data_IF_502833660732
#
_entry.id   IF_502833660732
#
_cell.length_a   1.000
_cell.length_b   1.000
_cell.length_c   1.000
_cell.angle_alpha   90.00
_cell.angle_beta   90.00
_cell.angle_gamma   90.00
#
_symmetry.space_group_name_H-M   'P 1'
#
loop_
_entity.id
_entity.type
_entity.pdbx_description
1 polymer ?
#
# COMPACT_ATOMS: atom_id res chain seq x y z
N UNK A 1 11.19 1.41 -23.42
CA UNK A 1 9.45 0.48 -23.33
C UNK A 1 9.07 -0.86 -22.79
N UNK A 2 9.15 -0.65 -21.14
CA UNK A 2 8.90 -1.32 -20.34
C UNK A 2 7.76 -2.43 -20.48
N UNK A 3 8.00 -3.81 -20.91
CA UNK A 3 6.76 -4.54 -21.70
C UNK A 3 5.77 -5.53 -20.52
N UNK A 4 5.37 -4.38 -19.53
CA UNK A 4 4.43 -5.07 -18.22
C UNK A 4 3.96 -6.14 -18.65
N UNK A 5 3.65 -6.51 -20.05
CA UNK A 5 2.94 -7.59 -20.28
C UNK A 5 3.32 -8.66 -20.18
N UNK A 6 5.02 -9.03 -19.78
CA UNK A 6 5.31 -10.05 -19.55
C UNK A 6 5.51 -10.48 -18.36
N UNK A 7 5.49 -9.52 -17.43
CA UNK A 7 5.50 -9.82 -15.76
C UNK A 7 4.18 -10.77 -15.40
N UNK A 8 4.65 -11.71 -14.92
CA UNK A 8 3.61 -12.76 -14.24
C UNK A 8 2.84 -12.47 -12.90
N UNK A 9 1.95 -12.59 -12.84
CA UNK A 9 0.35 -11.71 -12.27
C UNK A 9 0.92 -11.79 -10.69
N UNK A 10 1.55 -12.46 -10.22
CA UNK A 10 2.55 -12.64 -8.99
C UNK A 10 3.19 -11.34 -8.57
N UNK A 11 4.06 -11.11 -9.70
CA UNK A 11 4.91 -9.98 -9.24
C UNK A 11 3.87 -8.42 -9.12
N UNK A 12 3.05 -8.53 -10.28
CA UNK A 12 1.95 -7.29 -10.36
C UNK A 12 1.22 -6.75 -8.72
N UNK A 13 0.77 -7.78 -8.34
CA UNK A 13 0.37 -8.11 -7.20
C UNK A 13 0.66 -7.65 -6.22
N UNK A 14 1.93 -8.37 -6.44
CA UNK A 14 3.16 -7.94 -5.17
C UNK A 14 3.69 -6.68 -5.20
N UNK A 15 4.07 -5.60 -6.32
CA UNK A 15 4.37 -4.58 -6.34
C UNK A 15 2.86 -3.54 -5.95
N UNK A 16 2.06 -3.68 -6.17
CA UNK A 16 0.51 -3.17 -6.05
C UNK A 16 0.55 -3.62 -4.47
N UNK A 17 0.76 -4.70 -4.07
CA UNK A 17 0.78 -4.47 -2.37
C UNK A 17 2.05 -3.56 -1.81
N UNK A 18 2.59 -4.07 -2.46
CA UNK A 18 3.98 -3.20 -1.73
C UNK A 18 3.84 -1.40 -1.91
N UNK A 19 3.13 -0.97 -2.68
CA UNK A 19 2.81 0.30 -3.06
C UNK A 19 1.41 0.54 -2.33
N UNK A 20 0.38 0.02 -2.00
CA UNK A 20 -0.50 -0.16 -0.96
C UNK A 20 -0.23 0.00 0.24
N UNK A 21 0.91 -0.94 0.81
CA UNK A 21 1.43 -0.91 2.13
C UNK A 21 2.36 0.40 2.03
N UNK A 22 2.97 1.48 1.30
CA UNK A 22 3.68 2.53 1.13
C UNK A 22 2.62 3.81 1.24
N UNK A 23 1.57 3.67 1.26
CA UNK A 23 0.36 4.29 0.95
C UNK A 23 -0.04 3.96 2.01
N UNK A 24 -0.35 3.07 2.80
CA UNK A 24 -0.80 3.47 4.20
C UNK A 24 0.12 3.70 5.27
N UNK A 25 1.60 3.46 5.02
CA UNK A 25 2.47 3.83 5.97
C UNK A 25 2.20 5.32 6.08
N UNK A 26 2.25 6.32 4.41
CA UNK A 26 2.26 7.42 4.48
C UNK A 26 0.97 8.09 5.51
N UNK A 27 -0.05 7.31 5.27
CA UNK A 27 -1.17 7.60 5.97
C UNK A 27 -1.45 7.36 7.26
N UNK A 28 -0.66 6.42 8.20
CA UNK A 28 -0.05 6.75 8.96
C UNK A 28 1.04 7.87 9.61
N UNK A 29 1.92 7.85 9.12
CA UNK A 29 2.76 9.11 9.38
C UNK A 29 1.56 10.39 9.14
N UNK A 30 1.08 10.93 8.44
CA UNK A 30 -0.14 11.79 8.41
C UNK A 30 -0.93 11.73 9.46
N UNK A 31 -1.55 10.71 9.67
CA UNK A 31 -2.54 10.56 11.21
C UNK A 31 -1.36 11.07 12.18
N UNK A 32 -0.53 10.40 12.65
CA UNK A 32 0.06 10.78 13.50
C UNK A 32 1.17 12.38 13.53
N UNK A 33 1.21 13.17 12.21
CA UNK A 33 1.45 14.27 11.92
C UNK A 33 0.79 15.37 12.82
N UNK A 34 -0.50 14.81 12.20
CA UNK A 34 -1.73 15.82 12.13
C UNK A 34 -2.82 15.08 13.91
N UNK A 35 -2.51 14.15 14.89
CA UNK A 35 -2.83 13.63 15.79
C UNK A 35 -2.48 15.35 16.80
N UNK A 36 -3.41 15.38 17.67
CA UNK A 36 -3.52 16.63 18.65
C UNK A 36 -2.76 15.95 19.68
N UNK A 37 -2.02 15.02 19.65
CA UNK A 37 -1.52 13.82 21.09
C UNK A 37 0.43 13.89 20.70
N UNK A 38 0.86 14.69 19.52
CA UNK A 38 2.31 14.64 19.87
C UNK A 38 3.48 14.12 19.81
N UNK A 39 3.13 13.97 21.91
CA UNK A 39 4.59 12.50 21.51
C UNK A 39 4.15 10.95 21.92
N UNK A 40 3.18 11.12 21.40
CA UNK A 40 2.45 9.35 21.26
C UNK A 40 3.22 8.66 20.16
N UNK A 41 3.57 9.62 19.02
CA UNK A 41 4.35 9.94 17.71
C UNK A 41 5.50 9.00 18.27
N UNK A 42 6.20 7.68 17.76
CA UNK A 42 7.29 7.06 18.44
C UNK A 42 8.68 8.30 17.41
N UNK A 43 8.23 8.76 16.43
CA UNK A 43 9.25 9.91 15.34
C UNK A 43 9.35 10.77 15.54
N UNK A 44 8.55 11.44 16.20
CA UNK A 44 7.76 13.21 16.59
C UNK A 44 9.21 12.88 17.62
N UNK A 45 9.87 14.84 17.39
CA UNK A 45 10.72 15.29 18.01
C UNK A 45 10.32 15.30 20.06
N UNK A 46 8.80 15.15 19.85
CA UNK A 46 8.44 15.33 21.59
C UNK A 46 9.15 14.09 22.19
N UNK A 47 9.07 12.55 21.59
CA UNK A 47 9.39 11.75 21.44
C UNK A 47 10.53 11.53 22.85
N UNK A 48 10.82 11.02 23.68
CA UNK A 48 12.07 10.63 24.88
C UNK A 48 12.94 10.27 23.77
N UNK A 49 14.18 10.65 23.56
CA UNK A 49 15.15 10.27 22.87
C UNK A 49 15.79 9.26 23.66
N UNK A 50 16.09 8.12 22.95
CA UNK A 50 16.29 6.71 23.15
C UNK A 50 17.53 6.36 22.76
N UNK A 51 18.14 7.17 21.74
CA UNK A 51 19.84 7.24 21.19
C UNK A 51 19.48 6.02 20.53
N UNK A 52 18.34 4.93 20.29
CA UNK A 52 18.46 3.54 19.37
C UNK A 52 17.85 4.05 18.01
N UNK A 53 17.48 5.00 17.51
CA UNK A 53 16.70 5.53 16.09
C UNK A 53 17.39 4.76 15.29
N UNK A 54 17.31 4.22 14.79
CA UNK A 54 17.88 3.00 13.23
C UNK A 54 17.18 3.55 12.25
N UNK A 55 17.86 3.94 11.35
CA UNK A 55 16.97 4.06 9.74
C UNK A 55 15.71 3.12 9.52
N UNK A 56 16.21 1.84 9.79
CA UNK A 56 15.23 1.04 9.74
C UNK A 56 13.52 1.08 10.82
N UNK A 57 14.04 1.93 11.57
CA UNK A 57 12.60 2.07 12.13
C UNK A 57 11.70 3.12 11.42
N UNK A 58 12.21 2.90 10.92
CA UNK A 58 11.09 4.27 9.69
C UNK A 58 10.39 3.67 8.46
N UNK A 59 11.08 2.07 8.23
CA UNK A 59 10.23 1.43 7.55
C UNK A 59 9.32 0.85 7.50
N UNK A 60 8.37 0.43 6.43
CA UNK A 60 6.85 0.33 6.82
C UNK A 60 7.10 -1.02 7.12
N UNK A 61 6.15 -1.71 8.06
CA UNK A 61 6.14 -3.01 8.51
C UNK A 61 7.46 -3.57 9.49
N UNK A 62 8.58 -3.08 9.00
CA UNK A 62 9.81 -3.52 9.94
C UNK A 62 10.03 -2.23 10.87
N UNK A 63 9.56 -0.97 10.67
CA UNK A 63 9.42 0.05 11.65
C UNK A 63 8.51 -0.58 13.21
N UNK A 64 7.41 -0.81 12.85
CA UNK A 64 6.29 -1.23 14.20
C UNK A 64 6.74 -2.60 14.26
N UNK A 65 7.49 -3.66 13.68
CA UNK A 65 7.60 -4.53 14.67
C UNK A 65 8.82 -4.52 15.70
N UNK A 66 9.97 -2.98 15.10
CA UNK A 66 10.98 -2.97 15.77
C UNK A 66 10.52 -2.35 17.03
N UNK A 67 9.65 -1.87 16.96
CA UNK A 67 9.01 -0.80 17.52
C UNK A 67 8.14 -1.51 19.13
N UNK A 68 7.54 -3.15 18.91
CA UNK A 68 6.97 -3.64 19.53
C UNK A 68 8.05 -4.26 20.12
N UNK A 69 9.39 -4.08 20.61
CA UNK A 69 10.55 -4.65 21.56
C UNK A 69 10.00 -2.89 22.71
N UNK A 70 9.00 -2.33 22.21
CA UNK A 70 9.49 -0.55 23.45
C UNK A 70 8.16 -1.09 24.02
N UNK A 71 7.56 -2.07 23.79
CA UNK A 71 5.71 -2.06 24.50
C UNK A 71 5.61 -2.13 25.93
N UNK A 72 7.11 -2.14 26.30
CA UNK A 72 6.84 -1.28 27.91
C UNK A 72 6.66 -0.12 27.78
N UNK A 73 6.67 1.15 26.97
CA UNK A 73 7.35 2.21 27.29
C UNK A 73 5.89 2.97 26.52
N UNK A 74 5.69 2.32 25.09
CA UNK A 74 4.36 3.07 24.55
C UNK A 74 2.98 2.26 24.53
N UNK A 75 3.19 1.56 25.30
CA UNK A 75 1.73 0.16 25.43
C UNK A 75 1.72 -0.88 24.48
N UNK A 76 1.31 -2.33 25.00
CA UNK A 76 1.38 -3.16 24.30
C UNK A 76 0.73 -3.23 22.98
N UNK A 77 -0.15 -2.40 22.62
CA UNK A 77 -0.90 -2.61 21.49
C UNK A 77 -0.69 -1.50 20.29
N UNK A 78 0.00 -0.61 20.75
CA UNK A 78 0.49 0.56 20.11
C UNK A 78 0.94 0.62 18.29
N UNK A 79 1.48 -0.66 18.46
CA UNK A 79 1.68 -0.89 16.90
C UNK A 79 1.30 -1.71 16.14
N UNK A 80 0.00 -2.52 16.73
CA UNK A 80 -0.33 -3.37 16.21
C UNK A 80 -1.21 -2.94 14.81
N UNK A 81 -2.01 -1.24 15.79
CA UNK A 81 -3.17 -0.97 14.35
C UNK A 81 -2.48 -0.34 13.63
N UNK A 82 -1.05 0.18 13.53
CA UNK A 82 -0.33 1.19 12.24
C UNK A 82 0.10 -0.04 11.56
N UNK A 83 0.78 -1.59 12.04
CA UNK A 83 0.95 -2.39 11.45
C UNK A 83 0.07 -2.99 10.49
N UNK A 84 -1.45 -3.11 10.99
CA UNK A 84 -2.76 -3.74 10.52
C UNK A 84 -3.62 -2.79 9.27
N UNK A 85 -2.67 -1.47 9.21
CA UNK A 85 -3.39 -0.33 8.82
C UNK A 85 -2.63 -0.74 7.19
N UNK A 86 -1.22 -0.70 7.66
CA UNK A 86 -0.21 -0.96 6.63
C UNK A 86 -0.71 -2.31 5.74
N UNK A 87 -0.91 -3.32 6.44
CA UNK A 87 -0.87 -4.49 5.74
C UNK A 87 -2.69 -4.88 4.96
N UNK A 88 -3.78 -4.16 5.74
CA UNK A 88 -4.58 -3.82 5.17
C UNK A 88 -5.09 -3.03 4.04
N UNK A 89 -4.38 -1.80 4.00
CA UNK A 89 -3.69 -0.85 2.93
C UNK A 89 -3.48 -1.90 1.54
N UNK A 90 -2.65 -2.55 2.19
CA UNK A 90 -1.67 -2.99 1.07
C UNK A 90 -2.54 -4.02 -0.01
N UNK A 91 -3.39 -4.84 1.10
CA UNK A 91 -4.19 -5.72 0.86
C UNK A 91 -5.17 -5.74 -0.17
N UNK A 92 -5.85 -4.45 0.52
CA UNK A 92 -7.15 -3.74 -0.26
C UNK A 92 -6.66 -3.49 -1.38
N UNK A 93 -5.76 -2.31 -1.90
CA UNK A 93 -5.40 -2.44 -3.16
C UNK A 93 -4.53 -3.59 -3.98
N UNK A 94 -4.07 -4.62 -3.30
CA UNK A 94 -3.78 -5.61 -4.13
C UNK A 94 -5.11 -6.44 -5.12
N UNK A 95 -5.98 -6.71 -3.75
CA UNK A 95 -7.37 -7.26 -4.27
C UNK A 95 -8.41 -6.29 -4.95
N UNK A 96 -8.04 -4.90 -5.04
CA UNK A 96 -8.81 -4.60 -6.26
C UNK A 96 -8.17 -4.51 -7.32
N UNK A 97 -7.37 -4.78 -7.44
CA UNK A 97 -6.41 -5.07 -8.54
C UNK A 97 -6.52 -5.59 -9.04
N UNK A 98 -6.30 -6.98 -8.50
CA UNK A 98 -6.54 -8.39 -9.16
C UNK A 98 -8.49 -8.35 -9.32
N UNK A 99 -8.97 -7.91 -8.74
CA UNK A 99 -10.66 -7.81 -8.95
C UNK A 99 -11.14 -6.79 -10.07
N UNK A 100 -10.13 -5.90 -10.54
CA UNK A 100 -10.39 -5.37 -11.75
C UNK A 100 -9.73 -5.57 -13.09
N UNK A 101 -8.80 -6.56 -12.67
CA UNK A 101 -7.97 -7.30 -13.75
C UNK A 101 -8.90 -8.19 -14.23
N UNK A 102 -9.44 -9.50 -13.30
CA UNK A 102 -10.42 -10.45 -13.19
C UNK A 102 -11.47 -10.39 -13.84
N UNK A 103 -12.52 -8.71 -13.84
CA UNK A 103 -13.60 -8.79 -13.72
C UNK A 103 -13.38 -8.08 -15.61
N UNK A 104 -12.31 -7.67 -15.90
CA UNK A 104 -12.23 -6.64 -16.87
C UNK A 104 -12.86 -5.66 -16.76
N UNK A 105 -13.30 -4.92 -15.65
CA UNK A 105 -14.16 -3.58 -15.38
C UNK A 105 -12.93 -2.44 -15.84
N UNK A 106 -12.24 -2.28 -15.79
CA UNK A 106 -11.45 -1.60 -16.31
C UNK A 106 -11.12 -1.24 -18.30
N UNK A 107 -11.96 -1.50 -19.03
CA UNK A 107 -12.29 -1.64 -20.04
C UNK A 107 -13.76 -1.14 -20.26
N UNK A 108 -13.54 -0.27 -21.10
CA UNK A 108 -15.42 0.42 -21.88
C UNK A 108 -15.81 -0.88 -22.09
N UNK A 109 -17.72 -0.35 -21.57
CA UNK A 109 -18.47 -1.56 -21.81
C UNK A 109 -18.33 -1.76 -23.60
N UNK A 110 -17.83 -2.88 -23.88
CA UNK A 110 -17.83 -3.39 -25.66
C UNK A 110 -16.57 -4.16 -26.19
N UNK A 111 -15.29 -3.25 -24.84
CA UNK A 111 -14.29 -3.93 -25.48
C UNK A 111 -13.57 -5.29 -24.95
N UNK A 112 -14.54 -5.92 -24.10
CA UNK A 112 -14.17 -7.64 -23.86
C UNK A 112 -15.16 -8.30 -23.26
N UNK A 113 -15.70 -9.37 -24.15
CA UNK A 113 -16.41 -10.24 -23.85
C UNK A 113 -15.73 -11.06 -22.52
N UNK A 114 -16.87 -11.28 -21.86
CA UNK A 114 -16.40 -12.37 -21.10
C UNK A 114 -16.06 -13.43 -21.43
N UNK A 115 -15.07 -13.68 -21.12
CA UNK A 115 -14.09 -15.12 -21.61
C UNK A 115 -13.43 -14.95 -22.89
N UNK A 116 -13.31 -14.12 -23.44
CA UNK A 116 -12.45 -14.01 -24.56
C UNK A 116 -10.81 -14.53 -24.81
N UNK A 117 -10.84 -15.38 -25.77
CA UNK A 117 -9.35 -15.64 -25.92
C UNK A 117 -8.77 -14.48 -27.31
N UNK A 118 -8.81 -13.35 -26.39
CA UNK A 118 -7.79 -12.34 -27.06
C UNK A 118 -6.53 -11.62 -26.44
N UNK A 119 -5.88 -11.71 -26.59
CA UNK A 119 -4.36 -11.25 -25.43
C UNK A 119 -5.08 -9.53 -25.83
N UNK A 120 -4.83 -8.86 -24.92
CA UNK A 120 -5.43 -7.44 -24.61
C UNK A 120 -4.21 -6.95 -25.37
N UNK A 121 -4.76 -5.63 -26.34
CA UNK A 121 -3.01 -4.72 -26.65
C UNK A 121 -1.86 -4.00 -25.57
N UNK A 122 -0.86 -4.00 -26.21
CA UNK A 122 -0.20 -3.50 -25.39
C UNK A 122 -0.87 -1.65 -25.02
N UNK A 123 -1.59 -0.99 -26.25
CA UNK A 123 -2.79 0.08 -25.37
C UNK A 123 -3.80 -0.35 -24.52
N UNK A 124 -4.26 -1.59 -24.69
CA UNK A 124 -5.26 -2.06 -23.80
C UNK A 124 -4.87 -2.24 -22.57
N UNK A 125 -4.04 -2.64 -22.13
CA UNK A 125 -3.19 -2.77 -21.02
C UNK A 125 -2.53 -0.81 -20.62
N UNK A 126 -2.27 -0.18 -20.97
CA UNK A 126 -1.64 1.28 -21.10
C UNK A 126 -2.75 2.00 -20.39
N UNK A 127 -3.88 2.08 -21.18
CA UNK A 127 -5.52 2.44 -20.35
C UNK A 127 -6.06 1.99 -19.30
N UNK A 128 -5.87 0.09 -19.08
CA UNK A 128 -6.08 -0.46 -17.56
C UNK A 128 -5.12 0.44 -16.59
N UNK A 129 -4.06 0.36 -16.53
CA UNK A 129 -3.30 1.12 -15.73
C UNK A 129 -3.51 2.76 -15.89
N UNK A 130 -3.68 3.97 -16.40
CA UNK A 130 -4.12 4.70 -16.55
C UNK A 130 -5.28 4.92 -15.99
N UNK A 131 -6.51 4.78 -15.79
CA UNK A 131 -7.72 4.38 -15.40
C UNK A 131 -7.55 4.14 -13.90
N UNK A 132 -6.94 2.85 -13.48
CA UNK A 132 -6.68 2.47 -12.22
C UNK A 132 -5.82 3.65 -11.35
N UNK A 133 -4.92 4.32 -11.82
CA UNK A 133 -3.89 5.56 -11.44
C UNK A 133 -5.28 6.56 -11.14
N UNK A 134 -5.84 6.92 -12.20
CA UNK A 134 -7.04 7.79 -11.95
C UNK A 134 -8.04 7.39 -10.71
N UNK A 135 -8.58 6.04 -10.67
CA UNK A 135 -9.41 5.83 -9.82
C UNK A 135 -8.83 6.17 -8.40
N UNK A 136 -7.51 5.71 -8.15
CA UNK A 136 -6.96 5.64 -6.61
C UNK A 136 -6.54 7.07 -6.61
N UNK A 137 -6.92 8.09 -7.51
CA UNK A 137 -6.39 9.73 -7.14
C UNK A 137 -8.40 10.38 -7.04
N UNK A 138 -9.17 10.10 -7.39
CA UNK A 138 -10.32 10.39 -7.58
C UNK A 138 -11.37 10.05 -6.61
N UNK A 139 -10.69 8.47 -6.33
CA UNK A 139 -11.67 8.27 -4.84
C UNK A 139 -11.10 8.49 -3.56
#
# INVERSE_FOLDING_TARGET
>A
MIELEKIPIYYRLAAVFAAGVLLGHIANLLAYGLSMRPGRNPWSRLHPYDGRGRWLDRLPLVGWLRLARKSETLGRGFWISPLLAELLMGAFCAALYGWQVGTGALLPPGAVAVGGKIPPSPITWQIMYAVFGAQIVLS
#
